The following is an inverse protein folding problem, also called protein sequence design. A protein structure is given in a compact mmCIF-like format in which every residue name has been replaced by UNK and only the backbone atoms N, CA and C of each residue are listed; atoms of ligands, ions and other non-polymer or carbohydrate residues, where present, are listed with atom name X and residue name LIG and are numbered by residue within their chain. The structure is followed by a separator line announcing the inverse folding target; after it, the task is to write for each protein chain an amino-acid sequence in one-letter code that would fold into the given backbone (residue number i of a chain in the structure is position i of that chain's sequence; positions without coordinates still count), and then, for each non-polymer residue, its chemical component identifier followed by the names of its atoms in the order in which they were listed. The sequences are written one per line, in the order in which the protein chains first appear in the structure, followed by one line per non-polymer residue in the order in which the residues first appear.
data_IF_975496259421
#
_entry.id   IF_975496259421
#
_cell.length_a   1.000
_cell.length_b   1.000
_cell.length_c   1.000
_cell.angle_alpha   90.00
_cell.angle_beta   90.00
_cell.angle_gamma   90.00
#
_symmetry.space_group_name_H-M   'P 1'
#
loop_
_entity.id
_entity.type
_entity.pdbx_description
1 polymer ?
#
# COMPACT_ATOMS: atom_id res chain seq x y z
N UNK A 1 -15.89 -38.53 33.51
CA UNK A 1 -14.68 -37.69 33.11
C UNK A 1 -13.92 -36.71 33.69
N UNK A 2 -12.88 -37.43 34.53
CA UNK A 2 -12.28 -37.29 35.64
C UNK A 2 -11.99 -35.46 35.45
N UNK A 3 -11.77 -35.20 36.33
CA UNK A 3 -11.16 -33.43 36.68
C UNK A 3 -9.84 -33.50 36.64
N UNK A 4 -9.13 -34.48 36.92
CA UNK A 4 -7.58 -34.30 36.11
C UNK A 4 -7.65 -33.86 34.74
N UNK A 5 -8.44 -35.15 33.83
CA UNK A 5 -8.49 -35.47 32.55
C UNK A 5 -8.77 -34.22 31.92
N UNK A 6 -9.73 -32.95 32.35
CA UNK A 6 -10.11 -31.78 31.58
C UNK A 6 -9.40 -30.58 31.94
N UNK A 7 -8.64 -30.88 33.16
CA UNK A 7 -7.36 -29.73 33.08
C UNK A 7 -6.15 -29.93 32.46
N UNK A 8 -5.87 -31.41 32.02
CA UNK A 8 -4.55 -32.27 30.74
C UNK A 8 -5.39 -31.22 30.01
N UNK A 9 -6.43 -31.87 29.28
CA UNK A 9 -6.97 -30.81 27.83
C UNK A 9 -7.18 -29.61 27.83
N UNK A 10 -7.55 -28.81 28.70
CA UNK A 10 -7.19 -27.60 28.89
C UNK A 10 -5.44 -26.83 28.73
N UNK A 11 -4.90 -27.71 29.43
CA UNK A 11 -3.66 -27.52 29.39
C UNK A 11 -2.79 -27.74 28.16
N UNK A 12 -3.03 -28.28 27.22
CA UNK A 12 -2.80 -29.08 25.74
C UNK A 12 -3.55 -28.03 24.88
N UNK A 13 -4.63 -27.74 24.93
CA UNK A 13 -5.33 -27.04 23.78
C UNK A 13 -4.65 -25.11 24.15
N UNK A 14 -4.06 -24.74 24.91
CA UNK A 14 -3.25 -23.97 25.51
C UNK A 14 -2.10 -24.13 24.64
N UNK A 15 -1.46 -24.62 24.85
CA UNK A 15 0.09 -25.25 24.51
C UNK A 15 -0.07 -25.25 22.62
N UNK A 16 -0.95 -25.66 22.13
CA UNK A 16 -1.52 -25.90 20.71
C UNK A 16 -1.85 -24.39 20.18
N UNK A 17 -2.70 -23.24 21.06
CA UNK A 17 -3.00 -22.11 20.64
C UNK A 17 -1.84 -21.06 20.41
N UNK A 18 -0.93 -21.30 21.72
CA UNK A 18 0.62 -20.65 22.11
C UNK A 18 1.93 -21.10 20.35
N UNK A 19 1.61 -22.28 20.00
CA UNK A 19 2.36 -22.77 18.92
C UNK A 19 1.96 -22.11 17.78
N UNK A 20 0.45 -22.03 17.90
CA UNK A 20 -0.15 -21.61 16.74
C UNK A 20 0.07 -20.07 16.27
N UNK A 21 -0.02 -19.24 17.25
CA UNK A 21 -0.21 -18.12 17.37
C UNK A 21 1.71 -17.16 17.02
N UNK A 22 2.51 -18.37 17.47
CA UNK A 22 4.10 -18.13 17.39
C UNK A 22 4.53 -18.11 15.80
N UNK A 23 3.66 -19.91 15.48
CA UNK A 23 3.85 -20.25 13.95
C UNK A 23 3.64 -19.40 13.29
N UNK A 24 2.02 -18.17 13.18
CA UNK A 24 1.16 -17.13 12.65
C UNK A 24 2.48 -15.96 12.09
N UNK A 25 3.18 -15.54 13.71
CA UNK A 25 3.91 -14.19 14.07
C UNK A 25 5.43 -14.77 13.28
N UNK A 26 6.20 -15.79 13.30
CA UNK A 26 7.00 -16.06 12.34
C UNK A 26 6.63 -16.21 11.20
N UNK A 27 5.56 -16.45 10.64
CA UNK A 27 5.52 -16.70 9.09
C UNK A 27 4.65 -14.71 8.47
N UNK A 28 4.71 -13.89 9.60
CA UNK A 28 4.81 -12.80 9.12
C UNK A 28 5.82 -12.12 9.06
N UNK A 29 7.59 -13.01 9.59
CA UNK A 29 8.68 -12.55 9.57
C UNK A 29 9.67 -13.41 8.29
N UNK A 30 9.40 -13.71 7.07
CA UNK A 30 9.83 -13.90 6.01
C UNK A 30 10.80 -12.74 5.45
N UNK A 31 11.87 -13.09 5.53
CA UNK A 31 13.02 -12.05 5.12
C UNK A 31 12.71 -11.10 4.12
N UNK A 32 12.06 -10.36 4.88
CA UNK A 32 11.36 -8.80 3.57
C UNK A 32 12.91 -8.07 3.97
N UNK A 33 13.14 -7.60 2.55
CA UNK A 33 14.06 -6.81 1.64
C UNK A 33 13.32 -5.51 1.20
N UNK A 34 13.86 -4.11 1.77
CA UNK A 34 13.62 -2.84 0.86
C UNK A 34 14.61 -3.10 -0.60
N UNK A 35 13.90 -2.88 -1.36
CA UNK A 35 14.77 -2.49 -2.69
C UNK A 35 14.44 -1.12 -3.24
N UNK A 36 15.41 -0.34 -3.89
CA UNK A 36 15.56 0.44 -4.39
C UNK A 36 14.44 0.82 -5.77
N UNK A 37 13.37 0.88 -5.96
CA UNK A 37 12.72 0.86 -6.98
C UNK A 37 13.46 1.08 -8.51
N UNK A 38 14.34 1.90 -8.51
CA UNK A 38 15.12 2.31 -9.51
C UNK A 38 16.12 1.53 -10.52
N UNK A 39 16.42 0.68 -9.15
CA UNK A 39 17.05 -0.58 -9.33
C UNK A 39 16.57 -2.11 -10.23
N UNK A 40 15.03 -1.70 -10.02
CA UNK A 40 14.50 -2.66 -10.62
C UNK A 40 14.40 -2.87 -12.26
N UNK A 41 14.55 -3.35 -13.56
CA UNK A 41 14.15 -3.54 -14.66
C UNK A 41 12.52 -3.49 -14.88
N UNK A 42 11.80 -2.98 -15.36
CA UNK A 42 10.45 -2.98 -15.51
C UNK A 42 9.71 -4.14 -16.22
N UNK A 43 8.58 -5.20 -15.90
CA UNK A 43 8.14 -6.18 -16.22
C UNK A 43 8.08 -5.75 -17.88
N UNK A 44 7.35 -6.51 -18.66
CA UNK A 44 7.52 -7.02 -20.00
C UNK A 44 6.00 -6.26 -19.69
N UNK A 45 5.76 -5.42 -21.24
CA UNK A 45 3.72 -5.73 -21.24
C UNK A 45 3.44 -6.79 -21.38
N UNK A 46 2.28 -7.01 -20.73
CA UNK A 46 1.20 -7.90 -20.65
C UNK A 46 -0.03 -8.03 -21.01
N UNK A 47 0.01 -6.98 -21.15
CA UNK A 47 -1.77 -6.56 -21.61
C UNK A 47 -1.48 -5.81 -23.13
N UNK A 48 -2.01 -6.31 -24.29
CA UNK A 48 -2.15 -5.30 -25.28
C UNK A 48 -2.75 -4.02 -25.23
N UNK A 49 -4.20 -4.06 -24.65
CA UNK A 49 -4.79 -3.59 -24.75
C UNK A 49 -5.73 -3.49 -23.13
N UNK A 50 -6.01 -2.07 -22.72
CA UNK A 50 -6.75 -1.82 -21.45
C UNK A 50 -8.28 -1.80 -22.10
N UNK A 51 -8.88 -1.42 -21.13
CA UNK A 51 -10.88 -1.09 -21.81
C UNK A 51 -10.88 -0.15 -21.36
N UNK A 52 -11.78 0.70 -22.18
CA UNK A 52 -12.27 2.09 -22.30
C UNK A 52 -12.33 2.73 -20.57
N UNK A 53 -12.94 2.20 -19.70
CA UNK A 53 -13.30 2.05 -18.18
C UNK A 53 -12.06 2.23 -17.76
N UNK A 54 -11.11 1.45 -17.71
CA UNK A 54 -9.77 1.50 -16.91
C UNK A 54 -9.16 2.57 -17.63
N UNK A 55 -9.29 3.01 -18.84
CA UNK A 55 -8.50 4.25 -19.73
C UNK A 55 -9.27 5.47 -18.56
N UNK A 56 -10.53 5.29 -18.59
CA UNK A 56 -10.61 6.94 -17.77
C UNK A 56 -10.54 7.15 -16.52
N UNK A 57 -10.59 5.62 -15.70
CA UNK A 57 -9.69 5.45 -14.31
C UNK A 57 -8.39 6.23 -14.45
N UNK A 58 -7.83 5.83 -15.31
CA UNK A 58 -6.16 6.41 -15.32
C UNK A 58 -5.94 7.42 -15.76
N UNK A 59 -7.07 8.23 -16.81
CA UNK A 59 -6.89 9.68 -16.80
C UNK A 59 -7.12 10.42 -15.46
N UNK A 60 -7.87 10.25 -14.80
CA UNK A 60 -8.20 10.31 -13.28
C UNK A 60 -7.39 10.31 -12.69
N UNK A 61 -6.78 9.29 -12.72
CA UNK A 61 -5.64 9.09 -11.20
C UNK A 61 -4.33 9.70 -11.67
N UNK A 62 -3.75 9.93 -13.61
CA UNK A 62 -3.32 10.46 -13.94
C UNK A 62 -2.79 12.09 -13.68
N UNK A 63 -4.17 12.94 -13.87
CA UNK A 63 -4.44 13.77 -13.81
C UNK A 63 -4.19 15.05 -12.53
N UNK A 64 -5.05 13.56 -11.03
CA UNK A 64 -5.28 13.97 -9.97
C UNK A 64 -3.59 14.45 -9.38
N UNK A 65 -2.24 13.51 -9.73
CA UNK A 65 -1.21 13.23 -9.36
C UNK A 65 -0.38 13.87 -10.29
N UNK A 66 -0.50 14.52 -11.41
CA UNK A 66 0.49 15.10 -12.26
C UNK A 66 1.54 16.44 -11.83
N UNK A 67 0.76 17.31 -10.54
CA UNK A 67 1.71 18.33 -10.04
C UNK A 67 3.10 17.20 -9.37
N UNK A 68 2.56 16.04 -8.71
CA UNK A 68 3.25 15.60 -7.67
C UNK A 68 4.15 14.39 -8.54
N UNK A 69 3.82 13.82 -9.36
CA UNK A 69 4.20 12.45 -9.97
C UNK A 69 4.31 12.79 -11.22
N UNK A 70 4.81 13.90 -12.33
CA UNK A 70 4.92 13.83 -13.69
C UNK A 70 4.79 12.95 -14.48
N UNK A 71 4.19 11.94 -14.86
CA UNK A 71 4.40 11.21 -16.00
C UNK A 71 3.63 11.07 -17.04
N UNK A 72 3.51 10.95 -17.90
CA UNK A 72 2.68 11.02 -19.01
C UNK A 72 1.06 10.56 -18.89
N UNK A 73 0.64 10.60 -19.77
CA UNK A 73 -1.09 9.79 -19.69
C UNK A 73 -0.63 8.26 -20.59
N UNK A 74 0.53 8.33 -21.91
CA UNK A 74 0.77 7.40 -22.04
C UNK A 74 1.57 6.36 -21.69
N UNK A 75 2.39 6.90 -20.46
CA UNK A 75 3.40 6.02 -19.70
C UNK A 75 2.51 5.40 -18.39
N UNK A 76 1.88 6.56 -17.99
CA UNK A 76 1.41 5.75 -17.14
C UNK A 76 0.09 4.83 -17.56
N UNK A 77 -0.49 4.77 -19.08
CA UNK A 77 -1.25 3.61 -19.15
C UNK A 77 -0.15 2.10 -19.96
N UNK A 78 1.12 2.95 -20.14
CA UNK A 78 1.69 1.70 -20.51
C UNK A 78 2.28 0.85 -19.51
N UNK A 79 2.23 1.74 -18.09
CA UNK A 79 2.96 1.23 -16.62
C UNK A 79 1.06 0.17 -16.54
N UNK A 80 0.24 0.79 -16.52
CA UNK A 80 -0.56 -0.58 -15.91
C UNK A 80 -0.97 -1.44 -16.92
N UNK A 81 -0.58 -1.48 -18.57
CA UNK A 81 -0.03 -2.56 -18.91
C UNK A 81 0.32 -3.43 -18.77
N UNK A 82 1.75 -3.14 -17.30
CA UNK A 82 2.79 -3.99 -17.20
C UNK A 82 2.16 -4.91 -15.69
N UNK A 83 1.34 -4.46 -15.36
CA UNK A 83 0.24 -4.69 -14.25
C UNK A 83 -0.09 -6.29 -14.22
N UNK A 84 0.12 -7.34 -13.80
CA UNK A 84 -0.69 -8.72 -13.75
C UNK A 84 -2.13 -8.62 -13.76
N UNK A 85 -2.84 -8.03 -12.50
CA UNK A 85 -3.97 -7.61 -12.80
C UNK A 85 -4.18 -5.89 -12.26
N UNK A 86 -4.42 -5.30 -13.79
CA UNK A 86 -4.70 -3.56 -14.27
C UNK A 86 -6.19 -3.21 -13.50
N UNK A 87 -7.02 -4.13 -13.36
CA UNK A 87 -7.98 -4.16 -12.07
C UNK A 87 -8.02 -3.35 -10.73
N UNK A 88 -6.90 -4.25 -10.22
CA UNK A 88 -6.61 -4.78 -8.73
C UNK A 88 -5.44 -2.83 -8.71
N UNK A 89 -4.75 -3.07 -9.65
CA UNK A 89 -4.03 -1.53 -9.71
C UNK A 89 -4.89 -0.42 -9.16
N UNK A 90 -5.80 0.00 -10.70
CA UNK A 90 -6.19 0.89 -10.52
C UNK A 90 -6.87 0.98 -9.11
N UNK A 91 -7.53 -0.04 -8.72
CA UNK A 91 -8.65 0.15 -7.19
C UNK A 91 -7.29 1.03 -6.83
N UNK A 92 -6.22 0.52 -6.68
CA UNK A 92 -5.48 0.68 -5.38
C UNK A 92 -4.71 2.11 -5.59
N UNK A 93 -4.34 2.73 -6.81
CA UNK A 93 -4.51 3.94 -7.33
C UNK A 93 -5.51 5.11 -7.14
N UNK A 94 -6.69 4.47 -7.42
CA UNK A 94 -7.76 5.22 -7.31
C UNK A 94 -8.34 5.34 -5.58
N UNK A 95 -8.12 4.90 -4.54
CA UNK A 95 -7.88 5.07 -3.38
C UNK A 95 -6.86 5.70 -3.06
N UNK A 96 -5.69 5.62 -3.28
CA UNK A 96 -5.18 6.87 -3.17
C UNK A 96 -5.48 8.22 -3.70
N UNK A 97 -5.69 8.20 -4.87
CA UNK A 97 -6.23 9.60 -5.49
C UNK A 97 -7.69 9.95 -4.65
N UNK A 98 -8.75 9.13 -3.80
CA UNK A 98 -9.29 9.78 -3.37
C UNK A 98 -9.07 10.30 -1.67
N UNK A 99 -7.96 9.39 -1.08
CA UNK A 99 -7.70 9.88 -0.18
C UNK A 99 -6.63 11.01 0.16
N UNK A 100 -6.09 11.52 -1.19
CA UNK A 100 -5.21 12.50 -1.57
C UNK A 100 -6.19 13.80 -1.36
N UNK A 101 -7.05 13.70 -2.49
CA UNK A 101 -8.38 14.49 -3.10
C UNK A 101 -9.04 14.80 -1.51
N UNK A 102 -9.14 13.85 -0.62
CA UNK A 102 -9.94 14.48 0.46
C UNK A 102 -8.88 15.20 1.70
N UNK A 103 -7.73 15.00 1.26
CA UNK A 103 -6.69 16.03 2.17
C UNK A 103 -6.78 17.22 1.71
N UNK A 104 -6.37 17.03 0.24
CA UNK A 104 -6.33 18.49 -0.08
C UNK A 104 -7.61 19.46 -0.28
N UNK A 105 -8.90 18.72 -0.17
CA UNK A 105 -10.52 20.00 -0.33
C UNK A 105 -10.62 20.23 1.34
N UNK A 106 -9.88 19.76 2.49
CA UNK A 106 -9.82 20.78 3.15
C UNK A 106 -8.64 21.81 3.54
N UNK A 107 -7.47 21.54 2.80
CA UNK A 107 -6.71 22.46 2.74
C UNK A 107 -6.49 23.31 1.56
N UNK A 108 -6.92 24.41 1.72
CA UNK A 108 -7.21 25.25 0.14
C UNK A 108 -5.91 25.54 0.03
N UNK A 109 -5.41 26.19 0.96
CA UNK A 109 -3.77 26.67 0.54
C UNK A 109 -2.85 26.04 0.92
N UNK A 110 -2.44 24.80 -0.11
CA UNK A 110 -1.49 23.80 0.45
C UNK A 110 -0.14 24.07 -1.41
N UNK A 111 1.29 23.93 -0.55
CA UNK A 111 1.96 24.07 -1.11
C UNK A 111 2.37 23.28 -1.99
N UNK A 112 2.77 22.77 -3.06
CA UNK A 112 3.66 22.13 -4.20
C UNK A 112 4.80 20.42 -2.67
N UNK A 113 5.40 21.21 -2.14
CA UNK A 113 6.05 20.57 -1.46
C UNK A 113 5.36 19.79 -0.16
N UNK A 114 4.20 20.30 0.12
CA UNK A 114 2.98 19.48 1.07
C UNK A 114 2.49 18.85 0.44
N UNK A 115 1.93 18.98 -0.83
CA UNK A 115 1.86 18.01 -1.65
C UNK A 115 2.26 16.42 -2.19
N UNK A 116 3.70 16.74 -2.69
CA UNK A 116 4.34 15.73 -2.56
C UNK A 116 4.65 14.96 -1.55
N UNK A 117 4.66 15.88 -0.01
CA UNK A 117 4.83 14.77 1.22
C UNK A 117 3.70 13.62 1.15
N UNK A 118 2.32 14.32 1.33
CA UNK A 118 0.80 13.43 0.88
C UNK A 118 1.05 12.59 -0.06
N UNK A 119 1.57 13.03 -1.60
CA UNK A 119 1.46 11.73 -2.44
C UNK A 119 2.42 10.72 -1.37
N UNK A 120 3.73 11.12 -1.29
CA UNK A 120 4.69 10.05 -0.73
C UNK A 120 4.10 9.31 0.49
N UNK A 121 3.47 9.74 1.34
CA UNK A 121 2.85 9.21 2.51
C UNK A 121 1.90 8.08 2.23
N UNK A 122 0.84 8.70 1.28
CA UNK A 122 -0.08 7.48 0.78
C UNK A 122 0.58 6.71 -0.24
N UNK A 123 1.24 6.70 -0.74
CA UNK A 123 2.15 5.66 -1.90
C UNK A 123 3.02 4.80 -0.93
N UNK A 124 3.61 5.63 0.17
CA UNK A 124 4.34 4.53 1.06
C UNK A 124 3.40 3.66 2.13
N UNK A 125 1.73 3.45 2.12
CA UNK A 125 0.69 3.27 3.12
C UNK A 125 0.11 2.14 2.19
N UNK A 126 0.19 2.02 0.56
CA UNK A 126 -0.03 1.35 -0.01
C UNK A 126 0.18 0.17 -0.04
N UNK A 127 2.07 0.47 0.11
CA UNK A 127 2.77 -0.73 -0.05
C UNK A 127 3.34 -1.29 1.70
N UNK A 128 2.74 -0.44 2.68
CA UNK A 128 3.61 -0.74 3.68
C UNK A 128 2.17 -0.75 5.00
N UNK A 129 2.11 -0.83 6.01
CA UNK A 129 1.27 -0.64 7.14
C UNK A 129 1.80 0.41 7.89
N UNK A 130 0.90 1.00 8.68
CA UNK A 130 1.20 2.60 9.06
C UNK A 130 2.63 2.48 10.26
N UNK A 131 3.06 1.62 10.76
CA UNK A 131 3.80 1.53 11.99
C UNK A 131 5.22 2.13 11.13
N UNK A 132 5.42 1.00 9.91
CA UNK A 132 6.41 0.89 8.81
C UNK A 132 6.57 2.59 8.66
N UNK A 133 5.62 2.84 7.55
CA UNK A 133 5.30 4.16 7.08
C UNK A 133 6.23 5.27 8.17
N UNK A 134 5.46 5.50 9.27
CA UNK A 134 6.10 6.34 10.67
C UNK A 134 7.73 6.08 10.51
N UNK A 135 8.08 5.10 10.21
CA UNK A 135 9.36 4.89 10.84
C UNK A 135 10.20 4.66 9.69
N UNK A 136 9.61 4.50 8.98
CA UNK A 136 10.81 4.84 7.10
C UNK A 136 10.35 6.12 6.63
N UNK A 137 9.56 6.72 6.67
CA UNK A 137 8.99 8.01 5.54
C UNK A 137 9.45 9.47 6.09
N UNK A 138 10.61 9.89 5.98
CA UNK A 138 10.92 11.28 6.44
C UNK A 138 9.26 12.12 5.89
N UNK A 139 8.49 12.71 6.24
CA UNK A 139 7.79 14.32 6.19
C UNK A 139 8.49 15.03 7.28
N UNK A 140 8.70 16.16 7.06
CA UNK A 140 9.68 17.61 6.70
C UNK A 140 8.21 18.60 7.24
N UNK A 141 7.26 18.95 6.24
CA UNK A 141 6.55 19.57 6.33
C UNK A 141 5.05 19.21 7.11
N UNK A 142 4.72 18.11 6.77
CA UNK A 142 3.38 17.75 7.25
C UNK A 142 3.58 17.56 9.00
N UNK A 143 2.32 17.83 9.50
CA UNK A 143 2.47 17.34 11.22
C UNK A 143 2.25 16.00 11.43
N UNK A 144 2.23 15.46 12.67
CA UNK A 144 1.63 14.31 13.12
C UNK A 144 0.36 14.14 12.95
N UNK A 145 -0.59 15.20 12.97
CA UNK A 145 -1.85 14.91 12.93
C UNK A 145 -2.54 15.15 11.66
N UNK A 146 -1.82 16.25 10.88
CA UNK A 146 -1.76 15.72 9.01
C UNK A 146 -1.62 14.19 8.55
N UNK A 147 -0.51 13.53 9.50
CA UNK A 147 -0.10 11.78 8.86
C UNK A 147 -1.64 11.18 9.50
N UNK A 148 -2.23 11.58 10.82
CA UNK A 148 -3.13 10.65 11.69
C UNK A 148 -4.01 10.27 10.61
N UNK A 149 -4.97 12.10 9.49
CA UNK A 149 -5.73 12.23 9.00
C UNK A 149 -5.62 11.63 7.61
N UNK A 150 -4.48 11.75 6.86
CA UNK A 150 -3.91 10.90 5.45
C UNK A 150 -4.26 9.53 5.98
N UNK A 151 -3.97 8.85 7.27
CA UNK A 151 -4.07 7.55 7.31
C UNK A 151 -5.38 7.27 7.73
N UNK A 152 -6.05 8.13 7.91
CA UNK A 152 -7.47 7.67 7.85
C UNK A 152 -8.49 7.30 7.05
N UNK A 153 -8.41 8.42 6.25
CA UNK A 153 -8.60 8.55 4.79
C UNK A 153 -7.78 7.76 3.64
N UNK A 154 -6.94 6.96 4.07
CA UNK A 154 -6.33 5.96 2.99
C UNK A 154 -7.18 4.17 3.83
N UNK A 155 -8.02 3.88 3.81
CA UNK A 155 -8.71 2.18 3.97
C UNK A 155 -8.14 1.35 3.75
N UNK A 156 -7.17 1.11 2.39
CA UNK A 156 -6.25 -0.37 1.97
C UNK A 156 -5.72 -0.69 3.04
N UNK A 157 -6.14 -2.49 2.98
CA UNK A 157 -5.05 -3.18 3.55
C UNK A 157 -3.88 -2.84 2.76
N UNK A 158 -2.11 -2.80 3.50
CA UNK A 158 -0.92 -2.79 2.37
C UNK A 158 -0.92 -4.30 1.83
N UNK A 159 -0.95 -4.64 0.78
CA UNK A 159 -0.13 -6.32 0.50
C UNK A 159 1.14 -6.12 0.16
N UNK A 160 2.06 -6.38 0.80
CA UNK A 160 3.76 -6.47 0.32
C UNK A 160 3.25 -7.29 -0.66
N UNK A 161 4.12 -7.36 -1.85
CA UNK A 161 4.68 -8.23 -3.23
C UNK A 161 5.58 -9.57 -2.96
N UNK A 162 5.32 -10.41 -2.89
CA UNK A 162 5.96 -12.14 -2.75
C UNK A 162 6.69 -12.00 -3.84
N UNK A 163 7.92 -12.11 -3.72
CA UNK A 163 8.78 -12.48 -4.91
C UNK A 163 9.41 -14.01 -4.38
N UNK A 164 9.73 -15.03 -5.13
CA UNK A 164 10.10 -16.11 -5.30
C UNK A 164 11.29 -15.61 -5.49
N UNK A 165 12.48 -16.42 -4.90
CA UNK A 165 13.97 -16.16 -4.77
C UNK A 165 14.30 -16.84 -5.80
N UNK A 166 14.58 -16.29 -6.85
CA UNK A 166 15.19 -16.73 -8.00
C UNK A 166 16.97 -17.75 -7.45
#
# INVERSE_FOLDING_TARGET
MNTQTTILLIGLLLILISIFSSYRKTQKNKNLQTLNPNELIPGPIVHEQLTNEQIEKIKKIQSTFSDVYPISLEDSITNFKRDRNPDNEIRIWFNMMQAYEKFLSKNLEITLEKKSEVFKLILSRSMMDENKVRSQTECKILTENEMNEIFEYYTFESKPIITAKE
#
